data_IF_792649007328
#
_entry.id   IF_792649007328
#
_cell.length_a   1.000
_cell.length_b   1.000
_cell.length_c   1.000
_cell.angle_alpha   90.00
_cell.angle_beta   90.00
_cell.angle_gamma   90.00
#
_symmetry.space_group_name_H-M   'P 1'
#
loop_
_entity.id
_entity.type
_entity.pdbx_description
1 polymer ?
#
# COMPACT_ATOMS: atom_id res chain seq x y z
N UNK A 1 -8.70 -11.55 29.59
CA UNK A 1 -9.58 -11.75 28.18
C UNK A 1 -10.39 -10.51 27.60
N UNK A 2 -11.27 -10.51 28.74
CA UNK A 2 -11.94 -9.27 28.39
C UNK A 2 -11.52 -7.35 28.44
N UNK A 3 -10.42 -7.37 29.25
CA UNK A 3 -9.22 -6.81 29.33
C UNK A 3 -8.52 -6.15 27.81
N UNK A 4 -8.33 -7.32 27.18
CA UNK A 4 -7.22 -7.35 26.45
C UNK A 4 -8.19 -6.89 25.26
N UNK A 5 -9.59 -7.13 25.23
CA UNK A 5 -10.21 -6.70 24.14
C UNK A 5 -10.60 -4.99 24.47
N UNK A 6 -10.96 -4.49 25.98
CA UNK A 6 -11.24 -3.49 25.98
C UNK A 6 -9.90 -2.91 25.43
N UNK A 7 -8.93 -2.73 25.45
CA UNK A 7 -7.89 -2.27 25.07
C UNK A 7 -7.58 -1.54 23.82
N UNK A 8 -8.15 -2.85 22.77
CA UNK A 8 -8.12 -3.18 21.23
C UNK A 8 -8.91 -2.08 21.26
N UNK A 9 -10.11 -1.91 21.53
CA UNK A 9 -11.24 -0.60 21.37
C UNK A 9 -10.34 0.97 21.85
N UNK A 10 -10.24 0.85 22.67
CA UNK A 10 -9.54 2.13 23.45
C UNK A 10 -8.70 2.74 22.28
N UNK A 11 -8.06 1.55 21.78
CA UNK A 11 -7.17 2.40 20.73
C UNK A 11 -7.67 2.87 19.59
N UNK A 12 -8.55 1.78 18.85
CA UNK A 12 -9.54 2.32 17.76
C UNK A 12 -10.05 3.32 18.24
N UNK A 13 -10.50 3.77 19.15
CA UNK A 13 -11.21 5.09 19.64
C UNK A 13 -9.96 6.29 19.44
N UNK A 14 -8.65 5.84 20.01
CA UNK A 14 -7.67 7.11 19.77
C UNK A 14 -7.54 7.33 18.41
N UNK A 15 -6.97 6.10 17.12
CA UNK A 15 -7.43 6.42 16.17
C UNK A 15 -8.09 7.65 15.10
N UNK A 16 -9.88 7.45 15.89
CA UNK A 16 -10.29 8.33 15.44
C UNK A 16 -10.40 9.30 15.96
N UNK A 17 -9.53 10.22 16.59
CA UNK A 17 -9.35 10.95 17.02
C UNK A 17 -8.28 11.69 15.65
N UNK A 18 -8.03 11.34 14.65
CA UNK A 18 -7.59 11.90 13.44
C UNK A 18 -6.41 11.02 12.86
N UNK A 19 -6.66 9.70 13.62
CA UNK A 19 -5.30 9.17 12.93
C UNK A 19 -6.32 8.14 11.52
N UNK A 20 -6.32 8.68 10.30
CA UNK A 20 -6.72 7.61 9.20
C UNK A 20 -6.13 6.90 8.61
N UNK A 21 -5.80 5.49 8.70
CA UNK A 21 -4.96 4.63 7.85
C UNK A 21 -5.24 4.49 6.66
N UNK A 22 -4.21 5.05 5.75
CA UNK A 22 -4.04 5.08 4.47
C UNK A 22 -3.91 4.04 3.66
N UNK A 23 -3.73 2.80 4.35
CA UNK A 23 -3.87 1.70 3.74
C UNK A 23 -3.22 0.49 5.07
N UNK A 24 -3.84 -0.86 4.98
CA UNK A 24 -4.60 -1.59 5.51
C UNK A 24 -3.70 -3.27 4.74
N UNK A 25 -3.09 -3.71 5.99
CA UNK A 25 -1.98 -3.01 6.87
C UNK A 25 -0.95 -1.57 6.27
N UNK A 26 -0.32 -1.81 7.53
CA UNK A 26 0.38 -0.06 6.65
C UNK A 26 1.87 -0.30 7.05
N UNK A 27 1.85 -1.44 6.88
CA UNK A 27 3.00 -2.54 6.37
C UNK A 27 3.21 -3.68 5.83
N UNK A 28 4.32 -4.03 5.09
CA UNK A 28 4.05 -5.39 4.97
C UNK A 28 5.25 -5.93 4.27
N UNK A 29 5.66 -7.42 4.82
CA UNK A 29 6.89 -8.20 4.28
C UNK A 29 6.39 -9.49 3.39
N UNK A 30 7.22 -9.17 2.31
CA UNK A 30 6.72 -10.20 1.48
C UNK A 30 8.10 -11.22 1.03
N UNK A 31 8.08 -11.99 0.60
CA UNK A 31 8.54 -13.64 0.74
C UNK A 31 9.63 -13.11 -0.33
N UNK A 32 10.78 -13.27 0.07
CA UNK A 32 12.22 -13.92 -1.09
C UNK A 32 11.51 -14.01 -2.41
N UNK A 33 10.94 -14.93 -2.98
CA UNK A 33 10.54 -16.14 -3.96
C UNK A 33 9.34 -15.65 -4.62
N UNK A 34 9.31 -14.37 -4.50
CA UNK A 34 8.31 -13.56 -5.10
C UNK A 34 6.97 -13.59 -4.49
N UNK A 35 6.38 -12.94 -4.53
CA UNK A 35 4.52 -12.95 -3.94
C UNK A 35 3.49 -11.65 -4.20
N UNK A 36 2.31 -12.43 -4.32
CA UNK A 36 1.20 -11.14 -4.34
C UNK A 36 0.67 -10.95 -3.60
N UNK A 37 0.30 -10.21 -2.59
CA UNK A 37 -0.45 -9.72 -1.46
C UNK A 37 -1.38 -8.52 -1.70
N UNK A 38 -2.69 -8.74 -1.42
CA UNK A 38 -3.56 -7.44 -1.77
C UNK A 38 -3.98 -6.76 -0.39
N UNK A 39 -3.48 -5.35 -0.34
CA UNK A 39 -4.16 -3.96 0.65
C UNK A 39 -5.00 -3.62 0.15
N UNK A 40 -5.70 -3.21 1.43
CA UNK A 40 -6.84 -2.07 1.22
C UNK A 40 -6.42 -0.94 1.68
N UNK A 41 -6.65 -0.07 0.93
CA UNK A 41 -6.42 1.65 0.68
C UNK A 41 -7.75 2.78 0.36
N UNK A 42 -7.56 3.78 0.85
CA UNK A 42 -7.87 5.06 0.90
C UNK A 42 -7.60 6.05 -0.19
N UNK A 43 -6.36 6.27 -0.64
CA UNK A 43 -5.76 6.83 -1.72
C UNK A 43 -6.29 6.69 -2.82
N UNK A 44 -6.49 8.26 -3.62
CA UNK A 44 -7.05 8.09 -5.02
C UNK A 44 -5.77 7.68 -5.55
N UNK A 45 -6.82 6.92 -6.42
CA UNK A 45 -5.51 5.54 -7.73
C UNK A 45 -4.97 6.46 -8.65
N UNK A 46 -5.27 7.34 -8.91
CA UNK A 46 -4.26 8.00 -9.68
C UNK A 46 -2.96 8.96 -8.76
N UNK A 47 -3.26 9.06 -8.22
CA UNK A 47 -1.63 9.22 -7.01
C UNK A 47 -1.20 8.23 -6.19
N UNK A 48 -1.49 7.29 -6.90
CA UNK A 48 -0.31 5.68 -6.18
C UNK A 48 0.79 6.37 -7.17
N UNK A 49 2.09 5.91 -5.99
CA UNK A 49 3.66 6.04 -6.86
C UNK A 49 4.59 4.72 -5.37
N UNK A 50 5.49 4.48 -6.27
CA UNK A 50 6.12 3.66 -5.40
C UNK A 50 7.49 4.31 -5.33
N UNK A 51 8.37 4.60 -4.57
CA UNK A 51 9.84 5.22 -3.88
C UNK A 51 10.38 4.29 -3.19
N UNK A 52 12.17 4.73 -3.13
CA UNK A 52 12.78 4.62 -2.37
C UNK A 52 12.86 5.53 -0.79
N UNK A 53 13.68 5.35 -0.38
CA UNK A 53 13.89 5.86 0.83
C UNK A 53 14.04 7.50 0.90
N UNK A 54 14.78 7.43 -0.35
CA UNK A 54 15.30 8.89 -0.40
C UNK A 54 14.41 9.63 -1.22
N UNK A 55 13.16 9.01 -1.76
CA UNK A 55 11.63 9.74 -2.59
C UNK A 55 12.14 9.55 -4.20
N UNK A 56 12.75 8.73 -4.16
CA UNK A 56 13.26 8.29 -6.21
C UNK A 56 12.80 7.09 -6.31
N UNK A 57 11.93 7.12 -7.26
CA UNK A 57 10.70 6.29 -7.73
C UNK A 57 10.06 6.76 -8.99
N UNK A 58 8.78 5.98 -8.88
CA UNK A 58 7.65 6.50 -10.22
C UNK A 58 6.82 7.02 -9.27
N UNK A 59 6.67 8.26 -9.75
CA UNK A 59 5.53 9.51 -9.40
C UNK A 59 4.22 9.73 -9.55
N UNK A 60 3.79 8.55 -10.35
CA UNK A 60 2.61 8.50 -10.95
C UNK A 60 2.25 7.31 -11.61
N UNK A 61 1.14 6.63 -11.48
CA UNK A 61 0.58 5.36 -12.04
C UNK A 61 0.28 5.79 -13.57
N UNK A 62 0.54 4.43 -14.34
CA UNK A 62 -0.01 4.11 -15.87
C UNK A 62 -1.26 3.86 -16.02
N UNK A 63 -2.17 4.69 -16.61
CA UNK A 63 -3.81 4.13 -16.56
C UNK A 63 -4.06 3.30 -18.06
N UNK A 64 -4.54 1.74 -17.01
CA UNK A 64 -4.76 1.67 -18.64
C UNK A 64 -6.41 1.98 -18.53
N UNK A 65 -6.57 2.36 -19.99
CA UNK A 65 -8.11 2.86 -20.51
C UNK A 65 -8.91 1.65 -20.51
N UNK A 66 -8.71 0.70 -20.95
CA UNK A 66 -9.59 -0.70 -21.91
C UNK A 66 -10.06 -1.06 -20.00
N UNK A 67 -8.73 -1.60 -19.45
CA UNK A 67 -9.30 -2.06 -17.71
C UNK A 67 -9.44 -1.70 -17.16
N UNK A 68 -9.49 -0.23 -17.06
CA UNK A 68 -10.05 0.40 -15.89
C UNK A 68 -8.50 0.25 -15.05
N UNK A 69 -7.08 -0.02 -14.73
CA UNK A 69 -6.60 -0.26 -13.93
C UNK A 69 -5.16 0.78 -13.81
N UNK A 70 -4.94 1.15 -12.73
CA UNK A 70 -3.90 2.13 -12.59
C UNK A 70 -3.06 1.28 -11.77
N UNK A 71 -1.30 1.60 -12.26
CA UNK A 71 -0.27 0.38 -12.42
C UNK A 71 1.30 1.37 -11.82
N UNK A 72 1.49 0.79 -11.06
CA UNK A 72 2.91 1.37 -11.21
C UNK A 72 4.05 0.81 -10.73
N UNK A 73 5.18 0.39 -11.26
CA UNK A 73 6.11 -0.28 -10.84
C UNK A 73 7.75 0.30 -10.69
N UNK A 74 7.98 -0.12 -10.07
CA UNK A 74 9.70 0.90 -9.50
C UNK A 74 10.21 -0.68 -9.10
N UNK A 75 11.81 -1.07 -10.08
CA UNK A 75 12.16 -2.13 -9.44
C UNK A 75 11.70 -3.60 -9.60
N UNK A 76 11.68 -4.08 -8.23
CA UNK A 76 11.12 -5.41 -7.67
C UNK A 76 9.80 -5.60 -7.58
N UNK A 77 9.12 -4.16 -7.14
CA UNK A 77 7.57 -4.17 -7.13
C UNK A 77 7.02 -3.56 -7.72
N UNK A 78 5.52 -3.97 -7.87
CA UNK A 78 4.34 -3.70 -8.89
C UNK A 78 2.87 -3.45 -7.83
N UNK A 79 2.36 -1.98 -8.10
CA UNK A 79 0.94 -2.09 -7.91
C UNK A 79 0.49 -1.75 -8.51
N UNK A 80 -1.27 -2.02 -8.51
CA UNK A 80 -1.99 -1.94 -9.04
C UNK A 80 -3.05 -1.79 -8.46
N UNK A 81 -4.10 -0.54 -8.91
CA UNK A 81 -5.33 -0.46 -8.66
C UNK A 81 -6.77 -0.52 -9.42
N UNK A 82 -7.47 -1.19 -9.06
CA UNK A 82 -8.40 -1.53 -10.20
C UNK A 82 -9.90 -0.84 -9.72
N UNK A 83 -10.41 0.35 -10.57
CA UNK A 83 -11.44 0.74 -10.59
C UNK A 83 -12.18 0.03 -9.91
N UNK A 84 -12.70 -1.34 -10.49
CA UNK A 84 -14.32 -2.22 -10.31
C UNK A 84 -13.57 -2.79 -8.34
N UNK A 85 -12.13 -2.03 -8.21
CA UNK A 85 -12.44 -2.59 -6.91
C UNK A 85 -12.82 -1.72 -5.66
N UNK A 86 -13.27 -1.28 -6.07
CA UNK A 86 -13.74 0.21 -5.11
C UNK A 86 -14.79 -0.59 -4.16
N UNK A 87 -15.15 -0.24 -2.87
CA UNK A 87 -16.11 -0.77 -2.06
C UNK A 87 -16.60 -0.28 -0.94
N UNK A 88 -16.72 1.16 -1.32
CA UNK A 88 -17.65 2.17 -0.51
C UNK A 88 -16.69 3.24 0.00
N UNK A 89 -15.49 2.17 0.88
CA UNK A 89 -14.84 3.03 1.81
C UNK A 89 -13.32 3.22 0.66
N UNK A 90 -13.11 2.77 0.45
CA UNK A 90 -11.91 2.57 -0.41
C UNK A 90 -11.48 1.86 -1.50
N UNK A 91 -10.59 1.38 -1.76
CA UNK A 91 -10.14 0.55 -3.08
C UNK A 91 -8.96 -0.92 -2.28
N UNK A 92 -9.03 -1.72 -3.72
CA UNK A 92 -8.23 -2.83 -3.29
C UNK A 92 -7.23 -3.21 -3.95
N UNK A 93 -5.54 -2.67 -3.33
CA UNK A 93 -4.61 -2.45 -4.32
C UNK A 93 -3.66 -3.62 -4.27
N UNK A 94 -3.15 -4.11 -5.53
CA UNK A 94 -2.42 -5.39 -5.06
C UNK A 94 -1.20 -5.12 -5.33
N UNK A 95 -0.13 -5.98 -4.74
CA UNK A 95 0.94 -5.60 -4.64
C UNK A 95 1.58 -6.91 -5.17
N UNK A 96 2.57 -6.79 -5.94
CA UNK A 96 3.60 -7.96 -6.50
C UNK A 96 4.89 -8.15 -6.41
N UNK A 97 5.45 -8.65 -5.68
CA UNK A 97 6.84 -8.53 -5.28
C UNK A 97 7.33 -9.56 -6.52
N UNK A 98 8.61 -8.98 -7.59
CA UNK A 98 9.73 -10.36 -7.90
C UNK A 98 10.46 -11.00 -7.37
N UNK A 99 10.88 -12.02 -7.64
CA UNK A 99 11.90 -13.26 -6.52
C UNK A 99 13.18 -11.97 -6.31
N UNK A 100 13.69 -12.22 -4.97
CA UNK A 100 14.91 -11.87 -4.62
C UNK A 100 16.00 -12.37 -4.57
N UNK A 101 16.75 -12.02 -5.23
CA UNK A 101 18.01 -12.96 -5.91
C UNK A 101 19.04 -11.68 -5.61
N UNK A 102 18.90 -11.00 -4.44
CA UNK A 102 20.48 -10.28 -4.23
C UNK A 102 20.77 -10.63 -2.94
N UNK A 103 20.14 -11.70 -2.16
CA UNK A 103 20.52 -12.15 -0.70
C UNK A 103 20.52 -10.86 0.16
N UNK A 104 19.97 -10.18 -0.34
CA UNK A 104 19.54 -8.95 0.87
C UNK A 104 18.69 -8.95 1.20
N UNK A 105 17.95 -8.39 1.99
CA UNK A 105 16.84 -7.55 2.44
C UNK A 105 16.59 -5.97 1.71
N UNK A 106 15.06 -6.10 1.53
CA UNK A 106 15.35 -4.85 0.41
C UNK A 106 13.77 -4.33 1.25
N UNK A 107 13.59 -2.41 0.63
CA UNK A 107 12.56 -1.98 1.30
C UNK A 107 12.01 -0.57 0.26
N UNK A 108 11.03 -0.38 -0.09
CA UNK A 108 10.20 0.34 -0.96
C UNK A 108 9.04 0.86 -0.23
N UNK A 109 8.47 1.69 -0.70
CA UNK A 109 7.59 2.75 0.08
C UNK A 109 6.30 3.03 -1.10
N UNK A 110 4.91 2.41 -0.90
CA UNK A 110 3.68 2.53 -1.88
C UNK A 110 3.22 3.82 -1.12
N UNK A 111 2.83 4.54 -2.14
CA UNK A 111 2.45 5.94 -1.59
C UNK A 111 1.37 6.50 -2.26
N UNK A 112 0.20 7.25 -1.89
CA UNK A 112 -0.63 8.03 -2.49
C UNK A 112 -1.26 9.54 -1.52
N UNK A 113 -2.08 10.20 -1.97
CA UNK A 113 -3.17 10.89 -1.79
C UNK A 113 -4.34 10.87 -1.23
N UNK A 114 -4.96 11.31 0.19
CA UNK A 114 -6.68 11.01 0.20
C UNK A 114 -6.35 12.60 0.13
N UNK A 115 -7.18 13.16 -0.52
CA UNK A 115 -8.01 14.44 -0.10
C UNK A 115 -6.22 15.40 -0.34
N UNK A 116 -6.09 15.74 0.70
CA UNK A 116 -4.85 16.76 0.82
C UNK A 116 -3.61 16.71 1.44
N UNK A 117 -3.97 14.91 2.08
CA UNK A 117 -3.23 14.48 2.71
C UNK A 117 -2.09 13.44 2.04
N UNK A 118 -1.26 13.08 2.06
CA UNK A 118 -0.62 12.07 1.30
C UNK A 118 0.65 10.68 2.46
N UNK A 119 0.76 9.76 2.43
CA UNK A 119 0.76 9.20 2.69
C UNK A 119 2.06 7.82 2.55
N UNK A 120 2.00 6.89 2.74
CA UNK A 120 2.95 5.76 2.26
C UNK A 120 2.75 4.27 3.03
N UNK A 121 3.01 3.18 2.83
CA UNK A 121 2.88 2.10 4.08
C UNK A 121 4.51 1.56 3.31
N UNK A 122 5.20 1.07 4.15
CA UNK A 122 6.58 0.49 3.95
C UNK A 122 6.08 -0.94 3.22
N UNK A 123 6.94 -1.47 2.57
CA UNK A 123 7.05 -3.13 1.64
C UNK A 123 8.54 -3.67 2.20
N UNK A 124 8.69 -4.27 2.53
CA UNK A 124 9.98 -5.09 2.81
C UNK A 124 9.26 -6.25 2.34
N UNK A 125 10.55 -6.52 1.25
CA UNK A 125 10.79 -8.22 0.99
C UNK A 125 12.10 -8.53 1.84
N UNK A 126 11.90 -9.73 2.18
CA UNK A 126 13.27 -10.83 2.65
C UNK A 126 14.24 -10.92 1.62
#
# INVERSE_FOLDING_TARGET
MTMKRILTVLAAVVCLCGCEKFFTPDSITMSSSGETITVETIISPETLDILNYNGEGVHSPEYDEENEVYTVTYEWLTASIAKDSFNGEGWVMTLTAEKNTTGKRRTLYVGGMHGNLASSMKVTQK
#
